data_IF_403971838772
#
_entry.id   IF_403971838772
#
_cell.length_a   1.000
_cell.length_b   1.000
_cell.length_c   1.000
_cell.angle_alpha   90.00
_cell.angle_beta   90.00
_cell.angle_gamma   90.00
#
_symmetry.space_group_name_H-M   'P 1'
#
loop_
_entity.id
_entity.type
_entity.pdbx_description
1 polymer ?
#
# COMPACT_ATOMS: atom_id res chain seq x y z
N UNK A 1 -9.63 8.89 1.68
CA UNK A 1 -9.53 9.40 0.20
C UNK A 1 -10.46 8.71 -0.77
N UNK A 2 -11.29 9.18 -1.86
CA UNK A 2 -11.79 8.48 -2.79
C UNK A 2 -11.62 9.13 -4.04
N UNK A 3 -11.50 7.88 -5.43
CA UNK A 3 -11.76 8.53 -6.30
C UNK A 3 -12.44 8.49 -7.32
N UNK A 4 -13.02 9.73 -7.75
CA UNK A 4 -14.56 10.22 -8.38
C UNK A 4 -14.63 10.25 -9.89
N UNK A 5 -13.24 11.19 -10.30
CA UNK A 5 -12.96 10.63 -11.94
C UNK A 5 -12.11 10.16 -12.39
N UNK A 6 -11.79 9.62 -13.29
CA UNK A 6 -10.75 9.36 -14.13
C UNK A 6 -10.76 9.68 -15.56
N UNK A 7 -10.07 10.74 -16.50
CA UNK A 7 -9.78 10.75 -17.54
C UNK A 7 -8.65 10.47 -18.17
N UNK A 8 -9.01 10.10 -19.90
CA UNK A 8 -7.40 9.47 -20.10
C UNK A 8 -7.89 9.90 -21.85
N UNK A 9 -6.82 10.57 -22.03
CA UNK A 9 -6.11 10.90 -23.69
C UNK A 9 -4.83 10.52 -23.72
N UNK A 10 -4.59 10.04 -25.00
CA UNK A 10 -3.83 9.66 -25.44
C UNK A 10 -2.71 8.67 -25.02
N UNK A 11 -3.31 7.76 -24.11
CA UNK A 11 -3.18 6.85 -23.12
C UNK A 11 -2.97 5.08 -23.81
N UNK A 12 -2.21 4.43 -24.25
CA UNK A 12 -2.13 2.65 -24.50
C UNK A 12 -3.35 3.03 -25.05
N UNK A 13 -4.66 2.74 -24.71
CA UNK A 13 -5.79 1.87 -25.76
C UNK A 13 -6.77 3.00 -26.14
N UNK A 14 -6.86 4.40 -25.79
CA UNK A 14 -7.81 5.63 -25.48
C UNK A 14 -6.71 6.18 -26.29
N UNK A 15 -7.26 6.64 -27.38
CA UNK A 15 -6.39 7.63 -28.50
C UNK A 15 -7.24 8.67 -27.88
N UNK A 16 -8.68 9.27 -27.87
CA UNK A 16 -9.09 9.96 -27.95
C UNK A 16 -9.56 10.03 -25.96
N UNK A 17 -10.22 11.28 -26.31
CA UNK A 17 -10.48 11.68 -24.24
C UNK A 17 -11.71 10.92 -24.00
N UNK A 18 -11.09 9.68 -22.68
CA UNK A 18 -12.37 8.52 -22.43
C UNK A 18 -12.44 9.42 -20.88
N UNK A 19 -13.63 9.06 -20.24
CA UNK A 19 -13.65 9.64 -18.78
C UNK A 19 -14.31 8.52 -18.26
N UNK A 20 -14.08 8.00 -17.20
CA UNK A 20 -15.01 7.28 -16.07
C UNK A 20 -15.34 7.91 -14.69
N UNK A 21 -16.61 7.88 -14.59
CA UNK A 21 -17.21 8.25 -13.23
C UNK A 21 -17.32 7.08 -12.64
N UNK A 22 -16.77 7.11 -10.96
CA UNK A 22 -17.33 6.48 -10.38
C UNK A 22 -17.74 7.10 -8.90
N UNK A 23 -18.98 6.10 -9.09
CA UNK A 23 -19.99 6.55 -8.08
C UNK A 23 -19.77 5.86 -7.01
N UNK A 24 -20.25 6.43 -5.57
CA UNK A 24 -20.15 5.20 -4.52
C UNK A 24 -18.70 5.12 -3.85
N UNK A 25 -18.53 3.80 -3.06
CA UNK A 25 -17.52 3.87 -2.28
C UNK A 25 -16.90 2.28 -3.14
N UNK A 26 -17.61 1.49 -3.92
CA UNK A 26 -17.27 0.34 -4.52
C UNK A 26 -17.63 0.44 -5.81
N UNK A 27 -16.87 0.66 -6.91
CA UNK A 27 -17.38 0.30 -8.19
C UNK A 27 -16.62 -0.95 -8.82
N UNK A 28 -17.10 -1.49 -10.24
CA UNK A 28 -17.03 -2.92 -10.48
C UNK A 28 -17.45 -2.71 -12.35
N UNK A 29 -15.64 -2.49 -12.48
CA UNK A 29 -15.57 -2.35 -14.30
C UNK A 29 -16.03 -3.57 -14.68
N UNK A 30 -16.83 -3.97 -15.99
CA UNK A 30 -17.10 -4.99 -16.43
C UNK A 30 -16.88 -4.42 -18.06
N UNK A 31 -16.96 -5.80 -18.98
CA UNK A 31 -16.23 -5.03 -20.62
C UNK A 31 -16.08 -6.76 -20.99
N UNK A 32 -16.20 -6.55 -22.59
CA UNK A 32 -16.04 -7.25 -23.29
C UNK A 32 -14.17 -7.79 -23.36
N UNK A 33 -13.72 -8.83 -23.32
CA UNK A 33 -12.33 -9.18 -23.47
C UNK A 33 -11.46 -8.20 -24.49
N UNK A 34 -9.94 -7.52 -24.24
CA UNK A 34 -9.44 -6.65 -25.05
C UNK A 34 -10.18 -5.46 -24.91
N UNK A 35 -11.10 -5.17 -23.76
CA UNK A 35 -12.04 -3.90 -24.05
C UNK A 35 -11.16 -2.60 -22.83
N UNK A 36 -10.32 -2.81 -22.71
CA UNK A 36 -8.38 -1.92 -22.34
C UNK A 36 -9.45 -2.04 -20.95
N UNK A 37 -9.91 -2.51 -20.44
CA UNK A 37 -10.02 -2.74 -18.78
C UNK A 37 -8.76 -2.92 -17.51
N UNK A 38 -7.93 -3.62 -18.48
CA UNK A 38 -6.45 -3.81 -17.78
C UNK A 38 -5.33 -2.48 -18.19
N UNK A 39 -5.67 -1.53 -19.02
CA UNK A 39 -5.02 -0.25 -19.26
C UNK A 39 -5.74 0.32 -18.69
N UNK A 40 -6.67 0.57 -18.29
CA UNK A 40 -7.39 1.53 -17.65
C UNK A 40 -7.07 1.52 -16.03
N UNK A 41 -6.70 0.11 -15.76
CA UNK A 41 -6.45 -0.02 -14.39
C UNK A 41 -5.15 -0.01 -13.79
N UNK A 42 -4.55 -0.24 -14.79
CA UNK A 42 -2.67 0.15 -14.19
C UNK A 42 -2.56 1.68 -14.58
N UNK A 43 -3.42 2.45 -15.86
CA UNK A 43 -3.19 3.80 -15.75
C UNK A 43 -3.02 4.75 -14.39
N UNK A 44 -5.05 3.88 -13.79
CA UNK A 44 -4.87 4.47 -12.47
C UNK A 44 -3.85 4.34 -11.50
N UNK A 45 -3.63 3.31 -11.18
CA UNK A 45 -2.24 2.82 -10.58
C UNK A 45 -1.28 3.20 -10.67
N UNK A 46 -0.87 3.60 -11.77
CA UNK A 46 0.77 4.49 -12.21
C UNK A 46 0.00 6.01 -11.44
N UNK A 47 -1.05 6.52 -12.03
CA UNK A 47 -1.35 7.77 -11.28
C UNK A 47 -0.94 7.41 -9.59
N UNK A 48 -1.80 7.37 -9.01
CA UNK A 48 -1.90 6.96 -7.52
C UNK A 48 -0.68 6.95 -6.94
N UNK A 49 0.09 5.75 -7.40
CA UNK A 49 1.49 5.17 -6.73
C UNK A 49 2.47 5.84 -7.27
N UNK A 50 2.79 6.16 -8.01
CA UNK A 50 3.80 6.91 -9.04
C UNK A 50 3.95 8.70 -8.38
N UNK A 51 2.60 9.27 -8.85
CA UNK A 51 2.10 10.44 -8.65
C UNK A 51 2.11 11.33 -7.44
N UNK A 52 1.16 10.30 -6.71
CA UNK A 52 0.05 11.03 -5.49
C UNK A 52 0.77 10.40 -4.68
N UNK A 53 1.11 8.93 -4.31
CA UNK A 53 1.59 8.42 -3.17
C UNK A 53 3.21 8.58 -3.55
N UNK A 54 3.83 8.48 -4.30
CA UNK A 54 5.20 8.88 -4.16
C UNK A 54 5.81 8.21 -3.32
N UNK A 55 5.79 6.52 -3.17
CA UNK A 55 6.50 5.88 -1.89
C UNK A 55 7.60 6.41 -1.95
N UNK A 56 8.26 6.51 -0.31
CA UNK A 56 9.45 6.93 0.36
C UNK A 56 9.59 5.65 1.04
N UNK A 57 10.76 5.12 1.02
CA UNK A 57 11.27 3.70 2.39
C UNK A 57 12.59 3.61 2.50
N UNK A 58 12.47 3.44 4.18
CA UNK A 58 13.73 3.63 5.22
C UNK A 58 14.88 2.57 4.72
N UNK A 59 16.17 2.77 3.94
CA UNK A 59 17.15 2.26 3.29
C UNK A 59 18.01 1.94 4.80
N UNK A 60 18.50 0.90 5.59
CA UNK A 60 19.49 0.98 6.21
C UNK A 60 21.19 1.88 5.49
N UNK A 61 21.41 2.91 6.51
CA UNK A 61 22.90 3.51 5.87
C UNK A 61 23.64 4.02 6.78
N UNK A 62 24.66 2.66 7.57
CA UNK A 62 25.33 2.80 8.46
C UNK A 62 26.54 3.44 8.06
N UNK A 63 26.67 4.45 9.49
CA UNK A 63 28.27 5.50 9.13
C UNK A 63 28.75 4.51 10.60
N UNK A 64 30.17 4.79 10.76
CA UNK A 64 31.31 4.42 12.14
C UNK A 64 30.26 4.88 12.76
N UNK A 65 29.97 5.79 13.34
CA UNK A 65 29.47 6.80 14.20
C UNK A 65 27.94 6.30 14.59
N UNK A 66 27.19 5.84 13.51
CA UNK A 66 25.59 5.63 13.79
C UNK A 66 25.36 4.42 13.16
N UNK A 67 25.55 2.90 13.44
CA UNK A 67 25.66 1.91 12.90
C UNK A 67 23.90 1.29 12.54
N UNK A 68 22.82 2.07 13.16
CA UNK A 68 21.77 1.85 13.06
C UNK A 68 20.91 2.94 12.46
N UNK A 69 21.83 3.94 11.38
CA UNK A 69 21.20 4.96 10.31
C UNK A 69 20.68 4.27 9.54
N UNK A 70 19.56 5.52 9.36
CA UNK A 70 18.67 4.71 7.62
C UNK A 70 18.61 5.84 7.26
N UNK A 71 17.78 6.01 5.90
CA UNK A 71 17.96 7.35 5.22
C UNK A 71 16.46 6.80 4.16
N UNK A 72 15.27 7.87 3.83
CA UNK A 72 14.39 7.54 3.23
C UNK A 72 14.61 7.67 1.86
N UNK A 73 14.61 6.93 0.93
CA UNK A 73 15.04 6.94 -0.63
C UNK A 73 13.72 6.74 -1.02
N UNK A 74 13.31 7.46 -2.19
CA UNK A 74 12.04 7.53 -3.59
C UNK A 74 12.42 5.83 -3.76
N UNK A 75 11.21 5.40 -4.36
CA UNK A 75 11.10 4.36 -4.82
C UNK A 75 11.10 4.34 -6.08
N UNK A 76 12.33 4.04 -7.02
CA UNK A 76 12.86 4.77 -8.04
C UNK A 76 12.66 3.55 -8.75
N UNK A 77 12.15 2.35 -8.35
CA UNK A 77 10.83 1.04 -9.61
C UNK A 77 9.37 1.78 -9.71
N UNK A 78 8.99 3.34 -9.14
CA UNK A 78 7.62 3.66 -9.92
C UNK A 78 8.59 4.17 -11.02
N UNK A 79 9.63 4.36 -11.24
CA UNK A 79 10.06 5.27 -12.78
C UNK A 79 9.88 3.98 -13.68
N UNK A 80 9.70 2.91 -13.58
CA UNK A 80 9.32 1.94 -14.53
C UNK A 80 8.11 2.06 -14.89
N UNK A 81 7.05 2.79 -13.91
CA UNK A 81 5.53 2.34 -13.82
C UNK A 81 5.47 3.93 -15.22
N UNK A 82 5.76 3.24 -16.42
CA UNK A 82 5.53 4.68 -17.05
C UNK A 82 3.78 4.61 -18.17
N UNK A 83 3.32 5.96 -17.92
CA UNK A 83 2.53 6.07 -18.75
C UNK A 83 2.75 5.85 -20.48
N UNK A 84 2.37 5.15 -21.06
CA UNK A 84 2.89 4.75 -22.75
C UNK A 84 1.84 5.33 -23.53
N UNK A 85 2.38 6.10 -24.19
CA UNK A 85 1.26 6.78 -25.53
C UNK A 85 0.38 5.84 -26.30
N UNK A 86 -0.53 6.13 -26.64
CA UNK A 86 -1.53 5.78 -27.89
C UNK A 86 -0.42 5.65 -28.97
N UNK A 87 -0.14 4.08 -29.84
CA UNK A 87 0.15 4.26 -31.30
C UNK A 87 -0.15 5.40 -32.27
N UNK A 88 -1.17 5.25 -32.35
CA UNK A 88 -1.52 6.17 -33.65
C UNK A 88 -1.53 7.72 -32.57
N UNK A 89 -1.03 8.14 -31.35
CA UNK A 89 -1.16 9.63 -31.26
C UNK A 89 0.52 10.34 -30.70
N UNK A 90 1.35 9.82 -31.37
CA UNK A 90 2.71 10.18 -31.53
C UNK A 90 2.93 11.58 -31.46
N UNK A 91 2.43 12.07 -32.52
CA UNK A 91 2.29 13.69 -32.59
C UNK A 91 1.12 14.62 -30.98
N UNK A 92 0.57 13.43 -30.11
CA UNK A 92 -0.58 14.33 -29.24
C UNK A 92 -0.19 14.53 -27.94
N UNK A 93 0.13 15.51 -27.15
CA UNK A 93 0.10 14.98 -25.36
C UNK A 93 -1.01 14.01 -25.14
N UNK A 94 -0.15 13.40 -23.97
CA UNK A 94 -0.68 12.50 -23.10
C UNK A 94 -1.33 13.06 -22.38
N UNK A 95 -2.51 12.72 -21.89
CA UNK A 95 -3.10 13.41 -20.66
C UNK A 95 -3.83 12.60 -19.69
N UNK A 96 -3.61 12.71 -18.38
CA UNK A 96 -4.52 11.68 -17.35
C UNK A 96 -4.43 12.47 -16.57
N UNK A 97 -6.19 12.82 -16.15
CA UNK A 97 -6.50 13.46 -14.97
C UNK A 97 -7.09 12.24 -14.04
N UNK A 98 -6.92 12.66 -12.37
CA UNK A 98 -7.59 11.83 -11.36
C UNK A 98 -7.98 12.85 -10.24
N UNK A 99 -9.60 13.10 -10.63
CA UNK A 99 -10.09 13.70 -9.25
C UNK A 99 -10.39 12.83 -7.89
N UNK A 100 -9.82 13.38 -6.99
CA UNK A 100 -9.95 12.71 -6.01
C UNK A 100 -10.85 13.81 -4.64
N UNK A 101 -11.48 13.31 -4.37
CA UNK A 101 -12.29 13.63 -3.03
C UNK A 101 -11.75 13.24 -2.06
N UNK A 102 -12.06 14.12 -0.75
CA UNK A 102 -11.19 13.91 0.76
C UNK A 102 -12.37 13.86 1.34
N UNK A 103 -11.75 12.73 2.13
CA UNK A 103 -12.86 11.97 3.14
C UNK A 103 -12.60 12.73 4.98
N UNK A 104 -13.29 12.46 5.54
CA UNK A 104 -13.05 13.10 7.15
C UNK A 104 -11.78 12.29 7.79
N UNK A 105 -11.64 10.85 7.31
CA UNK A 105 -10.81 10.12 7.61
C UNK A 105 -9.33 10.87 7.49
N UNK A 106 -8.93 11.48 5.81
CA UNK A 106 -8.13 12.13 5.65
C UNK A 106 -7.82 12.91 6.26
N UNK A 107 -8.85 14.02 6.57
CA UNK A 107 -8.78 14.63 7.27
C UNK A 107 -8.08 14.67 8.93
N UNK A 108 -8.34 13.56 9.42
CA UNK A 108 -8.02 12.99 10.57
C UNK A 108 -6.42 12.66 10.71
N UNK A 109 -6.26 11.87 9.63
CA UNK A 109 -4.91 12.01 9.33
C UNK A 109 -3.99 13.02 9.27
N UNK A 110 -4.65 14.13 8.31
CA UNK A 110 -3.53 15.01 8.17
C UNK A 110 -3.38 15.93 9.56
N UNK A 111 -4.87 16.09 10.36
CA UNK A 111 -4.67 17.09 11.62
C UNK A 111 -3.23 15.68 12.71
N UNK A 112 -3.48 14.53 12.34
CA UNK A 112 -3.05 13.53 13.51
C UNK A 112 -1.12 13.76 12.88
N UNK A 113 -0.87 14.22 11.19
CA UNK A 113 0.51 13.90 11.13
C UNK A 113 0.93 15.38 11.69
N UNK A 114 0.04 16.86 11.50
CA UNK A 114 0.02 17.89 11.54
C UNK A 114 0.33 18.36 13.40
N UNK A 115 0.17 17.57 14.07
CA UNK A 115 0.00 17.67 15.46
C UNK A 115 1.43 16.48 16.24
N UNK A 116 1.73 15.80 15.57
CA UNK A 116 2.88 15.08 16.47
C UNK A 116 4.17 15.26 15.53
N UNK A 117 4.01 16.16 14.59
CA UNK A 117 4.95 16.79 13.28
C UNK A 117 6.27 16.60 13.88
N UNK A 118 6.25 17.62 15.47
CA UNK A 118 7.82 17.95 15.99
C UNK A 118 7.88 16.24 16.95
N UNK A 119 7.20 16.19 17.27
CA UNK A 119 7.55 15.01 18.35
C UNK A 119 8.20 13.61 17.49
N UNK A 120 7.89 13.74 16.38
CA UNK A 120 8.11 12.02 15.49
C UNK A 120 9.16 12.88 14.68
N UNK A 121 9.27 13.59 14.53
CA UNK A 121 10.68 14.50 13.70
C UNK A 121 12.08 14.34 14.66
N UNK A 122 11.76 14.85 16.47
CA UNK A 122 12.30 14.64 17.36
C UNK A 122 12.80 12.69 17.59
N UNK A 123 11.97 12.31 17.79
CA UNK A 123 12.30 10.68 17.63
C UNK A 123 12.93 9.99 16.61
N UNK A 124 12.23 10.72 15.58
CA UNK A 124 13.14 9.39 14.41
C UNK A 124 14.32 10.42 13.80
N UNK A 125 15.08 11.83 14.10
CA UNK A 125 16.30 12.08 13.79
C UNK A 125 17.63 11.55 14.92
N UNK A 126 17.00 10.55 15.15
CA UNK A 126 18.25 9.50 15.87
C UNK A 126 18.57 8.50 15.35
N UNK A 127 18.10 7.82 14.71
CA UNK A 127 17.75 6.57 13.36
C UNK A 127 17.88 7.27 12.22
N UNK A 128 16.57 8.20 11.47
CA UNK A 128 16.60 8.81 10.25
C UNK A 128 17.40 9.79 10.16
N UNK A 129 18.14 10.08 9.11
CA UNK A 129 19.41 11.04 8.88
C UNK A 129 18.49 12.71 7.84
N UNK A 130 17.35 12.18 6.86
CA UNK A 130 16.98 12.68 6.33
C UNK A 130 15.26 13.24 6.55
N UNK A 131 14.65 12.95 7.51
CA UNK A 131 13.41 12.63 7.57
C UNK A 131 12.93 14.04 8.37
N UNK A 132 12.10 14.75 7.77
CA UNK A 132 11.76 16.09 7.91
C UNK A 132 10.31 16.58 7.71
N UNK A 133 9.59 16.44 8.71
CA UNK A 133 7.63 16.43 8.61
C UNK A 133 7.38 18.10 9.06
N UNK A 134 8.30 18.94 9.18
CA UNK A 134 8.20 20.49 8.85
C UNK A 134 7.24 21.32 7.96
N UNK A 135 6.87 20.63 7.06
CA UNK A 135 5.99 20.95 5.81
C UNK A 135 4.73 20.72 6.27
N UNK A 136 4.48 19.41 7.52
CA UNK A 136 3.31 19.34 7.34
C UNK A 136 2.57 20.82 8.30
N UNK A 137 3.44 21.38 9.04
CA UNK A 137 2.67 22.53 9.70
C UNK A 137 2.68 23.25 9.26
N UNK A 138 2.62 23.50 7.96
CA UNK A 138 2.22 24.54 7.11
C UNK A 138 1.18 24.32 6.12
N UNK A 139 0.70 23.05 6.23
CA UNK A 139 -0.90 22.27 5.21
C UNK A 139 -1.70 23.41 5.57
N UNK A 140 -2.76 23.85 4.51
CA UNK A 140 -3.58 24.78 4.95
C UNK A 140 -5.15 23.44 5.10
N UNK A 141 -4.78 23.03 6.10
CA UNK A 141 -6.12 22.06 6.71
C UNK A 141 -7.18 23.18 6.88
N UNK A 142 -7.25 23.81 6.91
CA UNK A 142 -7.99 24.84 7.50
C UNK A 142 -9.25 25.35 6.33
N UNK A 143 -8.76 24.84 4.71
CA UNK A 143 -9.37 25.39 3.76
C UNK A 143 -9.74 24.45 2.86
N UNK A 144 -9.41 22.85 3.99
CA UNK A 144 -10.35 21.42 3.13
C UNK A 144 -11.40 21.07 4.12
N UNK A 145 -12.29 20.99 3.20
CA UNK A 145 -13.42 20.24 4.13
C UNK A 145 -13.82 18.89 3.26
N UNK A 146 -13.79 18.13 4.22
CA UNK A 146 -14.53 16.77 3.78
C UNK A 146 -15.76 16.67 2.41
N UNK A 147 -15.31 16.28 1.44
CA UNK A 147 -16.06 16.34 0.36
C UNK A 147 -15.29 17.26 -0.45
N UNK A 148 -14.52 17.83 -0.79
CA UNK A 148 -13.72 18.61 -1.17
C UNK A 148 -12.67 17.95 -2.82
N UNK A 149 -12.65 18.29 -3.51
CA UNK A 149 -12.60 17.54 -4.66
C UNK A 149 -11.36 18.10 -5.14
N UNK A 150 -9.94 17.74 -5.53
CA UNK A 150 -8.68 17.94 -5.86
C UNK A 150 -8.76 17.49 -7.52
N UNK A 151 -8.37 17.86 -8.62
CA UNK A 151 -8.26 17.35 -9.67
C UNK A 151 -6.37 17.62 -10.31
N UNK A 152 -5.73 16.19 -10.08
CA UNK A 152 -4.37 15.92 -10.44
C UNK A 152 -4.34 15.77 -11.65
N UNK A 153 -3.42 16.56 -12.41
CA UNK A 153 -3.14 16.10 -13.77
C UNK A 153 -1.95 15.97 -14.41
N UNK A 154 -1.77 14.82 -15.27
CA UNK A 154 -0.39 14.19 -15.64
C UNK A 154 -0.32 14.62 -17.01
N UNK A 155 0.31 14.88 -17.60
CA UNK A 155 0.37 15.59 -18.91
C UNK A 155 2.05 15.32 -19.13
N UNK A 156 2.29 14.40 -20.31
CA UNK A 156 3.23 13.45 -21.22
C UNK A 156 4.61 13.44 -20.01
N UNK A 157 3.44 12.53 -18.99
CA UNK A 157 4.47 12.13 -17.24
C UNK A 157 5.06 13.06 -16.48
N UNK A 158 4.35 14.39 -16.60
CA UNK A 158 4.56 15.12 -15.63
C UNK A 158 3.74 15.58 -14.47
N UNK A 159 3.67 15.78 -13.59
CA UNK A 159 2.80 16.28 -12.97
C UNK A 159 2.60 17.57 -13.02
N UNK A 160 1.13 18.08 -13.39
CA UNK A 160 1.24 19.64 -12.94
C UNK A 160 1.15 19.89 -11.48
N UNK A 161 1.78 21.30 -11.80
CA UNK A 161 1.71 22.23 -10.10
C UNK A 161 0.62 22.95 -10.19
N UNK A 162 -0.64 23.42 -10.54
CA UNK A 162 -1.37 24.16 -10.93
C UNK A 162 -2.68 23.50 -10.03
N UNK A 163 -2.92 22.98 -8.88
CA UNK A 163 -3.78 22.51 -7.84
C UNK A 163 -4.17 23.46 -7.04
N UNK A 164 -3.62 24.38 -6.44
CA UNK A 164 -3.84 25.52 -5.04
C UNK A 164 -3.11 25.03 -3.91
N UNK A 165 -3.09 25.98 -3.10
CA UNK A 165 -2.19 25.83 -1.93
C UNK A 165 -2.75 24.50 -1.08
N UNK A 166 -3.92 24.25 -1.11
CA UNK A 166 -5.35 23.25 -0.86
C UNK A 166 -4.76 22.27 -1.18
N UNK A 167 -4.55 21.88 -2.43
CA UNK A 167 -4.45 20.71 -3.31
C UNK A 167 -3.10 20.06 -3.09
N UNK A 168 -1.90 21.31 -3.18
CA UNK A 168 -0.59 21.10 -2.59
C UNK A 168 -0.19 20.30 -1.19
N UNK A 169 -1.31 20.76 -0.16
CA UNK A 169 -1.28 20.35 0.89
C UNK A 169 -1.35 18.84 1.03
N UNK A 170 -2.68 18.52 0.20
CA UNK A 170 -3.33 17.31 0.41
C UNK A 170 -2.47 16.49 -0.64
N UNK A 171 -1.49 16.90 -1.57
CA UNK A 171 -0.86 15.89 -2.25
C UNK A 171 0.25 15.75 -1.26
N UNK A 172 1.22 16.73 -0.60
CA UNK A 172 1.86 16.47 0.55
C UNK A 172 1.68 15.24 1.53
N UNK A 173 0.18 15.16 1.81
CA UNK A 173 0.16 14.24 3.03
C UNK A 173 0.14 13.13 2.32
N UNK A 174 -0.42 13.01 0.97
CA UNK A 174 -0.26 11.70 0.47
C UNK A 174 0.74 11.16 0.29
N UNK A 175 1.91 11.73 -0.04
CA UNK A 175 3.44 11.81 -0.25
C UNK A 175 4.09 11.16 0.84
N UNK A 176 3.49 11.84 1.88
CA UNK A 176 4.40 11.61 3.10
C UNK A 176 3.96 10.71 3.93
N UNK A 177 2.26 10.42 3.80
CA UNK A 177 1.78 9.01 4.21
C UNK A 177 2.48 8.05 5.07
N UNK A 178 2.92 7.26 4.00
CA UNK A 178 3.59 5.97 4.26
C UNK A 178 4.65 5.83 4.93
N UNK A 179 5.67 7.33 5.13
CA UNK A 179 7.17 7.27 5.76
C UNK A 179 6.46 7.71 7.30
N UNK A 180 5.43 8.52 7.41
CA UNK A 180 5.09 8.99 8.84
C UNK A 180 4.10 7.76 9.04
N UNK A 181 3.30 7.04 9.02
CA UNK A 181 2.72 6.22 9.14
C UNK A 181 3.54 4.57 9.40
N UNK A 182 4.79 4.51 8.45
CA UNK A 182 6.14 3.74 9.41
C UNK A 182 6.54 3.77 10.79
N UNK A 183 6.76 5.16 11.15
CA UNK A 183 7.47 5.99 11.99
C UNK A 183 6.22 5.80 12.87
N UNK A 184 4.81 6.08 13.04
CA UNK A 184 4.30 5.77 13.92
C UNK A 184 4.19 4.20 14.75
N UNK A 185 4.01 3.37 13.46
CA UNK A 185 4.47 1.91 14.03
C UNK A 185 5.55 1.93 15.26
N UNK A 186 6.79 2.56 14.41
CA UNK A 186 7.65 2.12 15.17
C UNK A 186 8.17 2.65 16.29
N UNK A 187 7.48 4.09 16.59
CA UNK A 187 7.61 4.70 17.84
C UNK A 187 6.17 4.56 18.73
N UNK A 188 5.11 3.36 18.41
CA UNK A 188 4.28 3.08 19.01
C UNK A 188 2.90 3.98 18.99
N UNK A 189 3.26 5.26 18.18
CA UNK A 189 1.94 6.13 17.91
C UNK A 189 1.06 5.39 17.52
N UNK A 190 -0.30 6.46 17.90
CA UNK A 190 -1.07 6.44 16.99
C UNK A 190 -1.58 5.85 15.69
N UNK A 191 -1.72 5.09 14.89
CA UNK A 191 -1.92 4.37 13.61
C UNK A 191 -2.62 5.12 12.72
N UNK A 192 -2.31 6.06 11.39
CA UNK A 192 -3.03 6.56 10.45
C UNK A 192 -3.94 5.09 9.57
N UNK A 193 -5.00 6.24 9.25
CA UNK A 193 -5.99 5.12 8.02
C UNK A 193 -5.75 4.92 6.86
N UNK A 194 -5.66 3.61 6.43
CA UNK A 194 -4.85 3.74 4.97
C UNK A 194 -5.86 4.15 3.97
N UNK A 195 -5.69 5.03 3.52
CA UNK A 195 -6.41 5.82 2.52
C UNK A 195 -6.28 4.85 0.71
N UNK A 196 -5.53 3.85 0.74
CA UNK A 196 -5.69 3.40 -0.31
C UNK A 196 -4.89 1.88 -0.11
N UNK A 197 -6.29 0.92 -0.54
CA UNK A 197 -5.30 -0.28 -0.87
C UNK A 197 -5.75 -0.97 -2.41
N UNK A 198 -4.49 -1.38 -2.77
CA UNK A 198 -4.59 -2.26 -4.32
C UNK A 198 -4.29 -3.62 -4.03
N UNK A 199 -5.14 -4.22 -5.02
CA UNK A 199 -5.24 -5.89 -4.95
C UNK A 199 -4.73 -6.07 -6.70
N UNK A 200 -3.75 -6.44 -7.44
CA UNK A 200 -3.50 -6.46 -8.44
C UNK A 200 -4.28 -7.75 -8.80
N UNK A 201 -5.07 -7.50 -10.07
CA UNK A 201 -5.90 -8.54 -11.05
C UNK A 201 -4.84 -10.00 -11.58
N UNK A 202 -3.88 -10.19 -11.03
CA UNK A 202 -2.69 -10.76 -11.60
C UNK A 202 -3.74 -12.70 -11.24
N UNK A 203 -3.95 -13.40 -11.51
CA UNK A 203 -4.04 -14.37 -11.32
C UNK A 203 -2.51 -15.13 -11.46
N UNK A 204 -2.28 -15.68 -9.92
CA UNK A 204 -1.03 -15.82 -9.48
C UNK A 204 -0.80 -17.52 -9.71
N UNK A 205 -0.11 -17.31 -11.27
CA UNK A 205 0.59 -18.68 -11.74
C UNK A 205 1.43 -19.18 -10.55
N UNK A 206 2.11 -18.29 -9.81
CA UNK A 206 2.35 -19.08 -8.39
C UNK A 206 1.82 -18.99 -7.50
N UNK A 207 1.52 -19.83 -6.61
CA UNK A 207 0.12 -19.94 -5.58
C UNK A 207 0.27 -19.16 -4.55
N UNK A 208 -0.74 -18.70 -3.60
CA UNK A 208 -0.39 -18.31 -2.59
C UNK A 208 0.99 -19.14 -1.37
N UNK A 209 2.13 -18.25 -1.51
CA UNK A 209 3.52 -18.27 -0.79
C UNK A 209 3.32 -17.56 0.30
N UNK A 210 3.18 -18.09 1.65
CA UNK A 210 2.81 -17.82 3.29
C UNK A 210 3.88 -18.07 3.64
N UNK A 211 4.66 -19.01 3.17
CA UNK A 211 6.48 -19.33 3.72
C UNK A 211 7.35 -18.17 3.60
N UNK A 212 7.74 -17.69 4.58
CA UNK A 212 9.12 -16.43 4.99
C UNK A 212 9.64 -17.34 5.70
N UNK A 213 11.16 -17.42 5.87
CA UNK A 213 12.54 -16.84 6.10
C UNK A 213 13.34 -15.48 6.69
N UNK A 214 12.83 -15.32 7.90
CA UNK A 214 13.54 -14.12 7.90
C UNK A 214 15.04 -13.58 7.89
N UNK A 215 15.57 -14.50 7.82
CA UNK A 215 17.16 -14.56 7.50
C UNK A 215 17.56 -14.04 6.19
N UNK A 216 16.60 -14.45 5.60
CA UNK A 216 16.74 -13.83 3.81
C UNK A 216 16.10 -12.79 3.41
N UNK A 217 15.00 -12.11 4.21
CA UNK A 217 13.54 -11.80 4.07
C UNK A 217 14.17 -10.21 3.95
N UNK A 218 13.81 -9.49 3.22
CA UNK A 218 13.92 -7.91 2.76
C UNK A 218 12.72 -7.39 3.00
N UNK A 219 12.04 -6.98 3.97
CA UNK A 219 10.74 -6.17 4.06
C UNK A 219 11.00 -5.00 3.04
N UNK A 220 11.91 -4.19 3.13
CA UNK A 220 12.00 -3.08 2.07
C UNK A 220 12.03 -3.48 0.48
N UNK A 221 12.87 -4.46 0.18
CA UNK A 221 12.55 -4.88 -1.29
C UNK A 221 11.57 -5.42 -1.38
N UNK A 222 11.15 -5.97 -1.01
CA UNK A 222 9.39 -6.81 -0.95
C UNK A 222 8.43 -5.81 -1.02
N UNK A 223 8.56 -4.50 -0.05
CA UNK A 223 7.55 -3.21 -0.07
C UNK A 223 7.68 -2.76 -1.42
N UNK A 224 8.91 -2.47 -1.66
CA UNK A 224 9.36 -1.53 -3.05
C UNK A 224 9.02 -1.96 -4.09
N UNK A 225 9.14 -3.74 -4.58
CA UNK A 225 8.34 -4.24 -5.37
C UNK A 225 6.83 -4.29 -5.61
N UNK A 226 6.23 -4.70 -4.66
CA UNK A 226 5.17 -4.78 -4.07
C UNK A 226 4.39 -3.44 -4.71
N UNK A 227 4.88 -1.95 -4.31
CA UNK A 227 4.10 -1.03 -4.63
C UNK A 227 3.72 -0.97 -5.98
N UNK A 228 5.04 -1.56 -6.61
CA UNK A 228 4.99 -1.21 -8.25
C UNK A 228 3.78 -2.51 -9.16
N UNK A 229 3.50 -3.51 -7.95
CA UNK A 229 2.28 -4.36 -8.41
C UNK A 229 1.45 -3.31 -9.82
N UNK A 230 1.37 -4.50 -10.81
CA UNK A 230 0.11 -3.71 -11.75
C UNK A 230 -0.16 -4.96 -12.30
N UNK A 231 -1.55 -4.85 -13.40
CA UNK A 231 -1.41 -5.95 -14.12
C UNK A 231 -0.35 -6.93 -14.97
N UNK A 232 0.44 -6.45 -15.18
CA UNK A 232 1.71 -7.45 -15.67
C UNK A 232 3.02 -7.34 -14.72
N UNK A 233 2.68 -7.24 -13.11
CA UNK A 233 4.05 -7.26 -12.63
C UNK A 233 3.07 -8.45 -11.60
N UNK A 234 3.72 -9.51 -11.41
CA UNK A 234 3.42 -10.41 -9.98
C UNK A 234 4.27 -10.38 -9.02
N UNK A 235 3.58 -9.50 -7.90
CA UNK A 235 3.85 -9.20 -6.70
C UNK A 235 3.59 -10.03 -5.55
N UNK A 236 3.80 -10.88 -4.60
CA UNK A 236 3.03 -11.57 -3.29
C UNK A 236 2.46 -10.26 -2.28
N UNK A 237 1.74 -9.70 -2.28
CA UNK A 237 1.50 -8.86 -0.77
C UNK A 237 0.97 -9.85 0.15
N UNK A 238 0.73 -11.12 -0.22
CA UNK A 238 0.90 -12.06 1.16
C UNK A 238 1.83 -12.45 1.72
N UNK A 239 3.26 -12.58 0.75
CA UNK A 239 4.48 -12.14 1.19
C UNK A 239 5.41 -11.54 2.21
N UNK A 240 5.03 -10.48 1.84
CA UNK A 240 4.63 -9.27 2.53
C UNK A 240 4.09 -8.72 3.73
N UNK A 241 2.44 -9.50 3.65
CA UNK A 241 2.33 -9.22 4.93
C UNK A 241 2.85 -9.99 6.20
N UNK A 242 2.79 -11.72 5.44
CA UNK A 242 3.43 -12.48 6.53
C UNK A 242 4.64 -12.15 7.19
N UNK A 243 5.70 -12.08 6.31
CA UNK A 243 7.04 -11.55 6.41
C UNK A 243 6.98 -10.81 7.96
N UNK A 244 5.82 -9.33 7.88
CA UNK A 244 5.65 -8.55 8.95
C UNK A 244 5.66 -9.23 10.22
N UNK A 245 4.41 -9.51 10.12
CA UNK A 245 3.62 -10.53 11.02
C UNK A 245 4.82 -11.25 11.74
N UNK A 246 5.70 -12.13 11.07
CA UNK A 246 6.59 -12.60 11.54
C UNK A 246 7.84 -12.07 12.04
N UNK A 247 8.17 -10.97 11.22
CA UNK A 247 9.03 -9.51 12.41
C UNK A 247 8.75 -9.18 13.65
N UNK A 248 7.11 -8.76 13.89
CA UNK A 248 6.73 -8.61 15.04
C UNK A 248 6.90 -9.44 15.89
N UNK A 249 6.22 -10.89 15.52
CA UNK A 249 5.87 -11.90 16.22
C UNK A 249 7.61 -11.96 16.82
N UNK A 250 8.95 -12.20 16.09
CA UNK A 250 10.08 -12.12 16.58
C UNK A 250 10.81 -11.46 17.40
N UNK A 251 10.39 -10.01 17.12
CA UNK A 251 10.39 -8.79 18.08
C UNK A 251 9.82 -9.24 19.73
N UNK A 252 8.57 -9.81 19.59
CA UNK A 252 8.02 -9.62 20.77
C UNK A 252 9.09 -10.82 21.87
N UNK A 253 9.30 -12.15 20.44
CA UNK A 253 9.99 -13.25 21.27
C UNK A 253 11.57 -12.66 22.11
N UNK A 254 12.03 -11.73 21.39
CA UNK A 254 13.40 -10.84 21.56
C UNK A 254 12.83 -9.97 22.74
N UNK A 255 11.40 -9.24 22.92
CA UNK A 255 11.62 -8.65 24.12
C UNK A 255 11.05 -9.43 25.73
N UNK A 256 10.92 -10.76 25.60
CA UNK A 256 11.15 -11.76 26.35
C UNK A 256 10.05 -11.38 27.64
N UNK A 257 9.19 -12.24 27.83
CA UNK A 257 8.19 -12.17 28.47
C UNK A 257 7.40 -13.77 28.75
N UNK A 258 7.35 -14.65 27.79
CA UNK A 258 6.76 -15.91 27.71
C UNK A 258 5.04 -15.69 27.26
N UNK A 259 4.46 -13.84 26.91
CA UNK A 259 3.02 -13.59 27.05
C UNK A 259 3.67 -13.11 25.67
N UNK A 260 4.61 -13.23 24.71
CA UNK A 260 4.47 -12.34 22.98
C UNK A 260 3.35 -13.26 22.49
N UNK A 261 3.00 -14.32 22.78
CA UNK A 261 1.78 -14.73 21.80
C UNK A 261 0.47 -14.52 22.62
N UNK A 262 0.33 -13.89 23.55
CA UNK A 262 -0.62 -13.38 24.33
C UNK A 262 -0.74 -11.76 23.66
N UNK A 263 0.06 -11.05 23.80
CA UNK A 263 0.56 -9.91 23.14
C UNK A 263 0.45 -9.74 21.70
N UNK A 264 0.74 -11.04 20.73
CA UNK A 264 0.40 -10.69 19.53
C UNK A 264 -1.01 -11.03 19.42
N UNK A 265 -1.39 -12.24 19.73
CA UNK A 265 -2.98 -12.59 19.94
C UNK A 265 -3.70 -10.85 20.17
N UNK A 266 -3.29 -9.63 21.22
CA UNK A 266 -3.84 -8.80 21.74
C UNK A 266 -3.81 -7.44 21.03
N UNK A 267 -3.11 -7.65 19.59
CA UNK A 267 -2.88 -6.50 18.92
C UNK A 267 -4.08 -6.38 18.31
N UNK A 268 -4.25 -5.43 18.04
CA UNK A 268 -5.98 -4.62 17.69
C UNK A 268 -6.55 -5.25 15.99
N UNK A 269 -5.07 -4.83 15.51
CA UNK A 269 -5.60 -4.78 14.36
C UNK A 269 -5.35 -6.79 13.83
N UNK A 270 -4.74 -7.74 15.25
CA UNK A 270 -4.85 -9.29 14.70
C UNK A 270 -5.68 -9.73 15.16
N UNK A 271 -7.29 -9.18 15.97
CA UNK A 271 -8.34 -9.37 16.73
C UNK A 271 -9.39 -8.94 15.93
N UNK A 272 -9.18 -8.07 14.77
CA UNK A 272 -9.94 -7.82 13.82
C UNK A 272 -10.00 -8.70 12.80
N UNK A 273 -8.71 -9.18 12.33
CA UNK A 273 -8.39 -9.86 11.65
C UNK A 273 -8.85 -11.40 11.84
N UNK A 274 -8.97 -11.65 12.99
CA UNK A 274 -9.11 -13.19 13.77
C UNK A 274 -10.57 -13.37 13.73
N UNK A 275 -11.20 -12.03 14.27
CA UNK A 275 -12.69 -12.45 13.61
C UNK A 275 -13.37 -12.30 12.70
N UNK A 276 -12.53 -11.65 11.52
CA UNK A 276 -13.32 -11.98 9.66
C UNK A 276 -13.01 -13.23 9.70
N UNK A 277 -11.94 -13.62 10.38
CA UNK A 277 -11.81 -15.47 9.64
C UNK A 277 -12.18 -16.09 10.51
N UNK A 278 -12.80 -16.46 11.81
CA UNK A 278 -14.03 -16.73 12.38
C UNK A 278 -14.97 -16.69 11.91
N UNK A 279 -15.84 -15.45 11.55
CA UNK A 279 -17.01 -15.70 11.08
C UNK A 279 -16.90 -16.18 9.68
N UNK A 280 -15.64 -16.11 8.65
CA UNK A 280 -15.75 -17.11 7.79
C UNK A 280 -15.71 -19.17 8.21
N UNK A 281 -15.34 -18.84 9.03
CA UNK A 281 -15.73 -20.70 10.00
C UNK A 281 -14.42 -20.68 9.78
N UNK A 282 -12.76 -20.20 9.73
CA UNK A 282 -11.62 -20.88 9.76
C UNK A 282 -10.63 -20.05 10.96
N UNK A 283 -10.17 -20.57 12.03
CA UNK A 283 -9.14 -20.18 12.64
C UNK A 283 -7.60 -20.34 12.30
N UNK A 284 -6.81 -19.38 12.95
CA UNK A 284 -5.78 -19.10 12.22
C UNK A 284 -4.51 -19.21 13.25
N UNK A 285 -3.36 -19.28 12.58
CA UNK A 285 -2.02 -19.74 13.96
C UNK A 285 -1.03 -18.71 12.90
N UNK A 286 -0.06 -18.01 13.68
CA UNK A 286 1.13 -18.20 12.61
C UNK A 286 1.95 -19.19 13.57
N UNK A 287 3.17 -19.95 13.09
CA UNK A 287 3.14 -20.95 12.78
C UNK A 287 4.99 -20.98 12.93
N UNK A 288 6.07 -21.18 13.43
CA UNK A 288 7.07 -21.08 13.48
C UNK A 288 7.76 -22.72 12.69
N UNK A 289 7.92 -22.17 11.55
CA UNK A 289 8.11 -23.84 11.09
C UNK A 289 9.35 -24.66 11.46
N UNK A 290 10.53 -23.50 11.25
CA UNK A 290 12.02 -23.80 12.03
C UNK A 290 12.59 -22.46 12.35
N UNK A 291 12.94 -22.64 13.82
CA UNK A 291 12.94 -22.36 14.89
C UNK A 291 14.67 -21.60 14.85
N UNK A 292 15.17 -22.25 14.02
CA UNK A 292 16.86 -22.21 14.02
C UNK A 292 17.28 -21.38 12.63
N UNK A 293 16.62 -21.32 11.88
CA UNK A 293 16.23 -20.68 10.36
C UNK A 293 15.04 -19.04 10.87
N UNK A 294 14.95 -19.08 11.75
CA UNK A 294 13.30 -18.25 11.62
C UNK A 294 12.44 -18.37 10.43
N UNK A 295 12.05 -19.54 10.15
CA UNK A 295 11.23 -19.85 9.02
C UNK A 295 9.50 -19.71 9.74
N UNK A 296 8.73 -19.52 9.08
CA UNK A 296 7.54 -18.98 9.53
C UNK A 296 6.26 -19.29 8.70
N UNK A 297 5.36 -19.94 9.07
CA UNK A 297 3.98 -19.95 7.94
C UNK A 297 2.77 -19.84 8.79
N UNK A 298 1.54 -19.80 7.52
CA UNK A 298 0.58 -19.23 8.36
C UNK A 298 -0.58 -21.19 8.70
N UNK A 299 -1.41 -21.70 9.72
CA UNK A 299 -1.90 -22.24 9.84
C UNK A 299 -3.29 -22.19 9.85
N UNK A 300 -3.67 -22.52 8.69
CA UNK A 300 -5.30 -22.55 8.82
C UNK A 300 -5.93 -23.94 9.22
N UNK A 301 -6.80 -23.90 10.00
CA UNK A 301 -7.97 -24.50 10.76
C UNK A 301 -9.31 -24.50 10.32
N UNK A 302 -10.45 -25.63 9.82
CA UNK A 302 -11.61 -25.75 9.38
C UNK A 302 -12.28 -26.74 9.76
N UNK A 303 -13.10 -27.17 10.56
CA UNK A 303 -13.78 -27.98 10.29
C UNK A 303 -13.06 -29.61 11.02
N UNK A 304 -12.18 -29.62 11.78
CA UNK A 304 -11.52 -29.99 12.16
C UNK A 304 -10.04 -30.59 11.41
N UNK A 305 -10.24 -30.21 10.26
CA UNK A 305 -8.83 -30.20 9.45
C UNK A 305 -8.05 -28.79 9.52
N UNK A 306 -6.95 -28.98 9.90
CA UNK A 306 -5.73 -28.01 10.05
C UNK A 306 -4.50 -28.58 8.86
N UNK A 307 -4.09 -27.56 7.95
CA UNK A 307 -3.00 -26.86 7.43
C UNK A 307 -2.32 -26.05 7.45
N UNK A 308 -0.69 -26.13 7.26
CA UNK A 308 -0.25 -25.03 6.42
C UNK A 308 -0.47 -24.37 5.28
N UNK A 309 -0.73 -23.35 5.49
CA UNK A 309 -1.14 -22.50 3.77
C UNK A 309 -0.28 -23.04 2.58
N UNK A 310 0.99 -23.06 3.46
CA UNK A 310 2.29 -23.21 1.83
C UNK A 310 2.13 -24.70 1.97
N UNK A 311 1.40 -25.68 2.30
CA UNK A 311 1.51 -26.96 2.09
C UNK A 311 -0.05 -27.38 1.14
N UNK A 312 -0.89 -26.33 1.17
CA UNK A 312 -2.14 -26.54 1.14
C UNK A 312 -2.18 -27.45 -0.48
N UNK A 313 -2.52 -28.07 -0.97
CA UNK A 313 -3.34 -28.53 -2.29
C UNK A 313 -3.79 -27.49 -2.75
N UNK A 314 -3.63 -27.82 -4.36
CA UNK A 314 -4.36 -26.89 -5.55
C UNK A 314 -5.76 -26.47 -4.92
N UNK A 315 -6.65 -27.55 -4.86
CA UNK A 315 -8.11 -27.38 -4.17
C UNK A 315 -8.26 -26.75 -3.12
N UNK A 316 -7.39 -26.96 -2.18
CA UNK A 316 -7.32 -26.39 -0.73
C UNK A 316 -7.01 -24.60 -0.52
N UNK A 317 -6.21 -24.28 -1.40
CA UNK A 317 -5.43 -23.29 -1.94
C UNK A 317 -6.55 -22.42 -3.24
N UNK A 318 -7.24 -23.19 -3.55
CA UNK A 318 -8.93 -23.32 -4.30
C UNK A 318 -9.75 -22.23 -3.34
N UNK A 319 -9.86 -23.48 -2.45
CA UNK A 319 -10.83 -22.42 -1.32
C UNK A 319 -10.41 -21.42 0.03
N UNK A 320 -9.00 -21.06 -0.18
CA UNK A 320 -8.64 -19.96 0.49
C UNK A 320 -8.70 -18.73 -1.07
N UNK A 321 -8.55 -19.08 -2.58
CA UNK A 321 -8.59 -17.92 -3.27
C UNK A 321 -10.26 -17.84 -3.60
N UNK A 322 -11.17 -18.57 -2.81
CA UNK A 322 -12.74 -18.18 -3.10
C UNK A 322 -13.17 -16.83 -3.12
N UNK A 323 -12.08 -15.82 -2.35
CA UNK A 323 -12.00 -14.37 -3.26
C UNK A 323 -11.58 -14.13 -4.53
N UNK A 324 -12.48 -15.14 -5.40
CA UNK A 324 -12.01 -14.62 -7.27
C UNK A 324 -13.10 -13.26 -6.76
N UNK A 325 -12.33 -11.89 -7.23
CA UNK A 325 -11.94 -11.19 -7.61
C UNK A 325 -12.25 -11.14 -9.19
N UNK A 326 -13.16 -11.16 -10.13
CA UNK A 326 -12.91 -11.48 -11.32
C UNK A 326 -12.63 -9.85 -12.00
N UNK A 327 -11.60 -9.06 -11.25
CA UNK A 327 -11.43 -7.71 -11.65
C UNK A 327 -10.33 -7.00 -10.23
N UNK A 328 -9.59 -6.06 -11.36
CA UNK A 328 -8.63 -5.41 -9.91
C UNK A 328 -9.72 -4.35 -8.94
N UNK A 329 -9.15 -4.35 -7.38
CA UNK A 329 -9.80 -4.16 -7.12
C UNK A 329 -8.75 -2.80 -6.20
N UNK A 330 -9.60 -1.64 -6.52
CA UNK A 330 -8.95 -0.71 -5.68
C UNK A 330 -10.32 -0.19 -4.62
N UNK A 331 -9.46 -0.41 -3.37
CA UNK A 331 -10.44 0.34 -2.16
C UNK A 331 -9.73 1.35 -2.15
N UNK A 332 -10.04 2.69 -2.43
CA UNK A 332 -10.07 4.09 -1.55
C UNK A 332 -11.03 4.04 -0.48
N UNK A 333 -10.55 4.32 1.39
CA UNK A 333 -11.51 4.69 1.86
C UNK A 333 -11.84 5.89 2.71
#
# INVERSE_FOLDING_TARGET
MLVRRVAIENVRSFLDRAELMLDGQISIIIGPNGGGKTNLLDTIVIMLRRYLFASMYAVHTPTPEKPNRHEFRHNDVLNNMVLERHSAGAGRDQLVEVEVEVTSRDLENMRSMQTDADRLTELANKKYANFNLTLAKSWKIEEISAGTRFIYRVVNGSLQQDIGDAGASFLQYLQMFEMDGRLREEFELAPLATPLVYLPVNRSASGFQSNVELAGYNDFETKRHSDTASSRSVTSIVNLAVGRLAQKYRMLLEKDKGIAASEFRDDVNLKQLTNLLSELGYEWSLETINPLKNQYDIRLKKQGSSFLVGAASSGERGGCQNFRVQGGLIVTR
#
